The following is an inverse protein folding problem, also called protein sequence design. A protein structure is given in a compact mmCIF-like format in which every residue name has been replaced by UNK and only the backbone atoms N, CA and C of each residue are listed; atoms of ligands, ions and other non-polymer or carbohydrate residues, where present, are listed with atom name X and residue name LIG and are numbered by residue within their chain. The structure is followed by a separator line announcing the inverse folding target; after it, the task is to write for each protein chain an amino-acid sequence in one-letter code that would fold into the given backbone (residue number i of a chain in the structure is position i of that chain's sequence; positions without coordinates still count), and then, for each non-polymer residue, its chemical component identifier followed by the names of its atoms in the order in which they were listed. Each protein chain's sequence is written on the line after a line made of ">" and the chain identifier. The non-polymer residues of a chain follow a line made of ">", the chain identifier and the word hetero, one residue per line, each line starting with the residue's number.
data_IF_252340376819
#
_entry.id   IF_252340376819
#
_cell.length_a   1.000
_cell.length_b   1.000
_cell.length_c   1.000
_cell.angle_alpha   90.00
_cell.angle_beta   90.00
_cell.angle_gamma   90.00
#
_symmetry.space_group_name_H-M   'P 1'
#
loop_
_entity.id
_entity.type
_entity.pdbx_description
1 polymer ?
#
# COMPACT_ATOMS: atom_id res chain seq x y z
N UNK A 1 20.74 -1.21 23.02
CA UNK A 1 20.94 -1.92 21.96
C UNK A 1 21.30 -1.08 20.35
N UNK A 2 22.29 -1.59 20.09
CA UNK A 2 22.66 -0.51 18.65
C UNK A 2 21.65 -1.26 17.94
N UNK A 3 21.19 -0.26 17.12
CA UNK A 3 20.11 -0.66 15.70
C UNK A 3 21.80 -0.67 14.86
N UNK A 4 22.20 -1.83 14.41
CA UNK A 4 23.09 -1.83 13.11
C UNK A 4 22.05 -2.12 12.03
N UNK A 5 21.31 -0.79 12.31
CA UNK A 5 20.96 -0.30 10.69
C UNK A 5 21.54 -0.67 9.19
N UNK A 6 22.14 -2.18 8.84
CA UNK A 6 22.79 -2.19 7.87
C UNK A 6 21.81 -1.89 6.08
N UNK A 7 21.90 -0.70 6.48
CA UNK A 7 21.27 -0.04 4.70
C UNK A 7 21.80 -0.59 3.31
N UNK A 8 22.85 -1.36 3.43
CA UNK A 8 23.67 -1.74 2.27
C UNK A 8 23.24 -2.70 1.48
N UNK A 9 22.59 -4.08 2.61
CA UNK A 9 22.49 -5.39 1.57
C UNK A 9 20.86 -5.48 2.67
N UNK A 10 19.94 -4.92 1.69
CA UNK A 10 18.45 -5.13 1.80
C UNK A 10 18.44 -6.35 1.26
N UNK A 11 18.14 -7.64 2.96
CA UNK A 11 18.01 -8.78 2.08
C UNK A 11 16.23 -9.45 2.54
N UNK A 12 15.23 -9.38 1.43
CA UNK A 12 14.13 -9.68 2.24
C UNK A 12 13.85 -10.88 3.26
N UNK A 13 13.16 -10.94 4.16
CA UNK A 13 12.51 -12.31 4.62
C UNK A 13 11.89 -13.03 3.50
N UNK A 14 12.43 -14.50 3.40
CA UNK A 14 11.81 -15.01 2.71
C UNK A 14 10.31 -15.75 3.07
N UNK A 15 9.07 -15.27 2.83
CA UNK A 15 7.98 -15.36 2.79
C UNK A 15 7.25 -16.38 2.22
N UNK A 16 6.25 -17.13 2.44
CA UNK A 16 5.32 -18.16 1.21
C UNK A 16 4.46 -16.83 0.58
N UNK A 17 4.45 -16.96 -0.91
CA UNK A 17 3.78 -16.06 -1.26
C UNK A 17 2.03 -16.71 -1.26
N UNK A 18 1.00 -15.09 -1.46
CA UNK A 18 -0.16 -15.58 -1.34
C UNK A 18 -0.56 -14.99 -2.56
N UNK A 19 -1.80 -15.39 -3.26
CA UNK A 19 -2.41 -14.54 -4.23
C UNK A 19 -3.90 -14.34 -4.46
N UNK A 20 -3.97 -12.79 -4.38
CA UNK A 20 -4.73 -12.04 -3.77
C UNK A 20 -5.62 -11.56 -5.58
N UNK A 21 -6.65 -12.24 -5.82
CA UNK A 21 -7.30 -11.70 -7.46
C UNK A 21 -6.00 -11.29 -8.10
N UNK A 22 -5.58 -10.40 -8.86
CA UNK A 22 -4.48 -10.58 -9.69
C UNK A 22 -3.39 -10.20 -9.34
N UNK A 23 -2.79 -10.15 -7.99
CA UNK A 23 -2.06 -10.05 -7.31
C UNK A 23 -1.17 -11.11 -6.99
N UNK A 24 0.28 -10.88 -6.43
CA UNK A 24 0.91 -11.90 -5.33
C UNK A 24 1.62 -11.15 -4.62
N UNK A 25 1.83 -11.19 -3.40
CA UNK A 25 2.28 -10.60 -2.20
C UNK A 25 3.19 -11.62 -1.52
N UNK A 26 4.50 -11.17 -1.09
CA UNK A 26 5.06 -12.45 -0.07
C UNK A 26 6.01 -13.30 -1.48
N UNK A 27 7.52 -13.81 -1.00
CA UNK A 27 8.30 -14.10 -1.41
C UNK A 27 9.35 -13.41 -2.19
N UNK A 28 9.67 -13.05 -3.45
CA UNK A 28 10.49 -12.20 -4.32
C UNK A 28 9.45 -11.25 -5.26
N UNK A 29 7.95 -11.12 -4.40
CA UNK A 29 7.05 -10.26 -5.02
C UNK A 29 7.23 -9.10 -4.85
N UNK A 30 6.61 -7.71 -5.33
CA UNK A 30 7.54 -6.76 -4.76
C UNK A 30 6.30 -6.29 -2.95
N UNK A 31 6.79 -5.49 -2.45
CA UNK A 31 5.86 -4.90 -1.30
C UNK A 31 4.56 -4.23 -2.12
N UNK A 32 3.55 -4.44 -1.80
CA UNK A 32 2.44 -4.23 -1.98
C UNK A 32 1.25 -3.15 -1.11
N UNK A 33 0.78 -2.31 -1.81
CA UNK A 33 0.40 -0.73 -0.88
C UNK A 33 -1.11 -1.32 -1.19
N UNK A 34 -1.48 -1.08 0.71
CA UNK A 34 -2.92 -1.30 0.51
C UNK A 34 -3.56 -0.21 0.85
N UNK A 35 -4.64 -0.10 0.73
CA UNK A 35 -5.61 1.16 1.15
C UNK A 35 -7.10 0.80 2.10
N UNK A 36 -7.54 1.18 2.40
CA UNK A 36 -9.25 1.12 3.14
C UNK A 36 -10.24 2.37 3.54
N UNK A 37 -11.46 2.50 1.92
CA UNK A 37 -12.24 2.88 2.30
C UNK A 37 -12.59 3.50 3.81
N UNK A 38 -13.53 4.79 3.69
CA UNK A 38 -14.35 5.21 5.10
C UNK A 38 -15.53 5.74 4.59
N UNK A 39 -15.95 5.24 3.58
CA UNK A 39 -17.34 5.54 3.09
C UNK A 39 -18.21 4.63 3.99
N UNK A 40 -19.72 4.84 3.77
CA UNK A 40 -20.31 3.81 3.91
C UNK A 40 -20.74 2.66 3.15
N UNK A 41 -20.36 1.67 2.60
CA UNK A 41 -19.96 0.59 1.76
C UNK A 41 -21.25 0.05 1.75
N UNK A 42 -22.15 0.18 2.15
CA UNK A 42 -23.71 0.34 1.55
C UNK A 42 -23.74 1.22 0.14
N UNK A 43 -23.17 2.37 0.23
CA UNK A 43 -23.20 3.66 -0.72
C UNK A 43 -22.75 2.98 -1.20
N UNK A 44 -23.18 1.84 -2.49
CA UNK A 44 -22.50 1.65 -4.45
C UNK A 44 -21.32 3.06 -4.76
N UNK A 45 -22.27 3.60 -4.64
CA UNK A 45 -21.48 5.11 -5.86
C UNK A 45 -20.57 6.09 -5.02
N UNK A 46 -20.93 6.45 -3.54
CA UNK A 46 -19.63 7.00 -3.18
C UNK A 46 -18.15 5.85 -2.85
N UNK A 47 -19.06 4.46 -2.35
CA UNK A 47 -17.34 2.98 -2.40
C UNK A 47 -16.71 3.37 -3.41
N UNK A 48 -17.45 3.18 -4.86
CA UNK A 48 -16.70 2.60 -5.82
C UNK A 48 -15.93 3.92 -6.10
N UNK A 49 -16.41 5.45 -5.74
CA UNK A 49 -15.58 6.44 -6.55
C UNK A 49 -14.26 6.22 -5.51
N UNK A 50 -14.45 6.14 -4.33
CA UNK A 50 -13.23 6.37 -3.22
C UNK A 50 -12.14 5.62 -3.74
N UNK A 51 -12.78 3.85 -3.82
CA UNK A 51 -12.12 2.65 -4.50
C UNK A 51 -11.34 3.40 -5.70
N UNK A 52 -12.34 3.72 -6.85
CA UNK A 52 -11.38 4.63 -8.39
C UNK A 52 -9.89 5.41 -7.69
N UNK A 53 -10.72 6.67 -6.75
CA UNK A 53 -9.77 7.50 -6.47
C UNK A 53 -8.12 6.77 -5.69
N UNK A 54 -8.44 5.92 -4.72
CA UNK A 54 -7.57 4.84 -3.83
C UNK A 54 -6.44 4.53 -4.98
N UNK A 55 -7.59 3.87 -5.94
CA UNK A 55 -6.51 2.71 -7.01
C UNK A 55 -5.53 3.89 -8.05
N UNK A 56 -6.04 4.72 -8.18
CA UNK A 56 -5.25 5.62 -8.92
C UNK A 56 -4.56 6.65 -8.34
N UNK A 57 -4.55 6.60 -7.33
CA UNK A 57 -3.43 6.88 -6.58
C UNK A 57 -2.25 5.45 -6.29
N UNK A 58 -2.70 4.59 -6.75
CA UNK A 58 -1.62 3.61 -6.28
C UNK A 58 -1.85 2.95 -5.45
N UNK A 59 -3.07 2.51 -4.92
CA UNK A 59 -3.52 1.83 -4.31
C UNK A 59 -3.74 -0.03 -4.92
N UNK A 60 -2.43 -0.88 -4.00
CA UNK A 60 -2.98 -2.41 -5.26
C UNK A 60 -3.78 -3.19 -4.96
N UNK A 61 -4.18 -2.91 -3.50
CA UNK A 61 -5.40 -3.85 -3.16
C UNK A 61 -6.16 -2.75 -2.14
N UNK A 62 -7.95 -2.51 -2.23
CA UNK A 62 -8.76 -1.75 -1.94
C UNK A 62 -9.44 -2.54 -0.20
N UNK A 63 -9.61 -2.38 1.13
CA UNK A 63 -10.35 -3.09 1.74
C UNK A 63 -11.66 -1.95 2.18
N UNK A 64 -12.74 -3.04 2.07
CA UNK A 64 -13.94 -2.54 2.35
C UNK A 64 -14.49 -2.68 3.45
N UNK A 65 -15.08 -2.27 4.37
CA UNK A 65 -16.07 -2.62 5.85
C UNK A 65 -17.26 -3.32 5.43
N UNK A 66 -17.56 -4.46 5.67
CA UNK A 66 -18.68 -5.62 5.77
C UNK A 66 -19.16 -6.03 7.13
N UNK A 67 -19.76 -5.01 7.44
CA UNK A 67 -20.47 -5.08 8.73
C UNK A 67 -22.33 -5.28 9.27
N UNK A 68 -22.79 -5.67 7.81
CA UNK A 68 -24.00 -5.95 7.84
C UNK A 68 -24.63 -6.20 6.29
N UNK A 69 -25.89 -6.92 6.79
CA UNK A 69 -26.56 -7.15 5.18
C UNK A 69 -26.86 -6.36 4.30
N UNK A 70 -26.82 -4.67 4.09
CA UNK A 70 -26.51 -3.90 2.96
C UNK A 70 -25.77 -3.78 2.26
N UNK A 71 -24.28 -3.89 3.45
CA UNK A 71 -23.24 -3.60 2.73
C UNK A 71 -22.24 -4.98 2.37
N UNK A 72 -22.78 -5.94 2.87
CA UNK A 72 -22.29 -7.33 2.08
C UNK A 72 -23.66 -7.12 0.59
N UNK A 73 -24.49 -7.39 0.61
CA UNK A 73 -25.18 -6.78 -0.93
C UNK A 73 -24.45 -6.18 -2.01
N UNK A 74 -24.24 -4.94 -1.01
CA UNK A 74 -23.31 -3.99 -2.26
C UNK A 74 -21.90 -4.45 -2.90
N UNK A 75 -21.28 -5.22 -2.49
CA UNK A 75 -20.38 -6.01 -2.56
C UNK A 75 -20.21 -6.08 -4.37
N UNK A 76 -21.54 -7.02 -4.33
CA UNK A 76 -21.31 -7.44 -6.00
C UNK A 76 -21.40 -6.03 -6.99
N UNK A 77 -22.41 -5.08 -6.74
CA UNK A 77 -22.67 -4.28 -7.40
C UNK A 77 -21.36 -3.10 -7.80
N UNK A 78 -20.89 -2.84 -6.47
CA UNK A 78 -19.15 -2.37 -6.11
C UNK A 78 -18.82 -2.83 -6.97
N UNK A 79 -18.28 -4.04 -7.75
CA UNK A 79 -17.26 -4.66 -8.28
C UNK A 79 -17.80 -4.64 -9.84
N UNK A 80 -19.09 -4.70 -10.12
CA UNK A 80 -19.57 -4.66 -11.44
C UNK A 80 -19.10 -3.24 -11.94
N UNK A 81 -19.46 -2.06 -10.78
CA UNK A 81 -19.45 -0.75 -11.79
C UNK A 81 -17.89 -0.80 -11.86
N UNK A 82 -17.17 -0.97 -10.69
CA UNK A 82 -15.43 -0.79 -11.15
C UNK A 82 -14.86 -1.32 -12.53
N UNK A 83 -15.61 -2.68 -12.45
CA UNK A 83 -15.48 -3.45 -13.83
C UNK A 83 -15.64 -2.84 -15.16
N UNK A 84 -16.50 -2.40 -15.15
CA UNK A 84 -17.14 -1.25 -16.10
C UNK A 84 -16.44 0.17 -16.78
N UNK A 85 -16.04 0.60 -15.44
CA UNK A 85 -14.46 1.55 -15.46
C UNK A 85 -13.25 0.90 -15.67
N UNK A 86 -12.78 -0.07 -15.99
CA UNK A 86 -11.64 -1.09 -15.87
C UNK A 86 -10.67 -0.53 -14.78
N UNK A 87 -11.28 -0.85 -13.72
CA UNK A 87 -10.44 -0.59 -12.49
C UNK A 87 -10.81 -2.17 -11.85
N UNK A 88 -9.17 -2.86 -12.17
CA UNK A 88 -9.45 -4.10 -11.77
C UNK A 88 -8.81 -4.37 -10.14
N UNK A 89 -8.81 -3.47 -9.28
CA UNK A 89 -8.50 -3.80 -8.13
C UNK A 89 -8.54 -4.72 -7.53
N UNK A 90 -8.20 -5.72 -6.54
CA UNK A 90 -8.40 -6.22 -5.40
C UNK A 90 -9.10 -6.16 -4.29
N UNK A 91 -9.83 -6.70 -3.94
CA UNK A 91 -11.13 -5.78 -3.18
C UNK A 91 -11.17 -7.04 -2.14
N UNK A 92 -10.78 -6.63 -0.59
CA UNK A 92 -10.98 -7.22 0.61
C UNK A 92 -11.84 -6.95 1.19
N UNK A 93 -12.95 -7.54 2.01
CA UNK A 93 -14.05 -7.72 2.91
C UNK A 93 -13.01 -7.60 4.48
N UNK A 94 -13.22 -6.58 5.00
CA UNK A 94 -13.39 -6.50 6.07
C UNK A 94 -14.59 -6.86 7.44
N UNK A 95 -14.00 -8.48 8.25
CA UNK A 95 -15.41 -9.05 8.74
C UNK A 95 -15.15 -8.48 10.40
N UNK A 96 -16.20 -8.63 10.91
CA UNK A 96 -16.56 -8.52 12.27
C UNK A 96 -17.51 -9.18 13.26
N UNK A 97 -17.59 -9.64 13.92
CA UNK A 97 -18.49 -9.86 15.24
C UNK A 97 -19.44 -11.03 13.85
N UNK A 98 -20.52 -10.44 13.12
CA UNK A 98 -20.99 -11.20 12.24
C UNK A 98 -20.74 -11.62 11.01
N UNK A 99 -19.53 -11.54 10.59
CA UNK A 99 -19.07 -12.04 9.56
C UNK A 99 -19.43 -13.67 9.07
N UNK A 100 -19.40 -14.30 10.01
CA UNK A 100 -19.74 -15.35 9.63
C UNK A 100 -21.44 -15.90 9.07
N UNK A 101 -21.70 -14.86 9.57
CA UNK A 101 -23.08 -15.04 9.16
C UNK A 101 -23.16 -14.51 7.56
N UNK A 102 -22.97 -12.98 7.67
CA UNK A 102 -23.29 -12.44 6.00
C UNK A 102 -22.27 -13.47 4.94
N UNK A 103 -20.99 -14.16 5.29
CA UNK A 103 -20.53 -15.05 4.35
C UNK A 103 -21.69 -15.86 3.70
N UNK A 104 -22.10 -16.62 4.50
CA UNK A 104 -23.04 -17.37 4.60
C UNK A 104 -24.16 -16.95 4.00
N UNK A 105 -25.09 -16.44 4.29
CA UNK A 105 -26.37 -15.60 3.76
C UNK A 105 -26.45 -15.10 2.36
N UNK A 106 -25.08 -14.32 2.56
CA UNK A 106 -24.79 -13.38 0.85
C UNK A 106 -23.32 -14.47 0.29
N UNK A 107 -23.87 -15.14 -0.88
CA UNK A 107 -22.82 -15.57 -1.17
C UNK A 107 -22.17 -15.35 -2.02
N UNK A 108 -22.74 -14.38 -3.16
CA UNK A 108 -22.19 -13.51 -3.92
C UNK A 108 -21.07 -12.60 -3.53
N UNK A 109 -21.41 -11.91 -2.22
CA UNK A 109 -20.67 -11.44 -1.57
C UNK A 109 -19.12 -12.04 -1.04
N UNK A 110 -19.45 -13.13 -0.75
CA UNK A 110 -18.37 -14.23 -0.19
C UNK A 110 -17.71 -14.77 -1.91
N UNK A 111 -18.00 -14.49 -3.28
CA UNK A 111 -17.60 -14.97 -3.97
C UNK A 111 -16.88 -14.25 -4.72
N UNK A 112 -17.09 -12.64 -4.88
CA UNK A 112 -17.14 -11.18 -5.31
C UNK A 112 -15.57 -10.72 -4.69
N UNK A 113 -15.39 -10.77 -3.42
CA UNK A 113 -14.41 -10.71 -2.89
C UNK A 113 -13.32 -11.23 -2.53
N UNK A 114 -11.89 -10.59 -3.44
CA UNK A 114 -10.70 -11.00 -3.45
C UNK A 114 -9.77 -11.82 -2.24
N UNK A 115 -10.18 -11.24 -0.85
CA UNK A 115 -9.46 -11.65 0.22
C UNK A 115 -10.37 -11.13 1.22
N UNK A 116 -10.56 -12.28 2.13
CA UNK A 116 -11.15 -11.64 3.55
C UNK A 116 -10.19 -11.50 4.96
N UNK A 117 -10.41 -10.28 5.52
CA UNK A 117 -9.97 -10.33 6.54
C UNK A 117 -10.87 -10.79 8.02
N UNK A 118 -10.32 -11.29 8.67
CA UNK A 118 -10.96 -11.77 9.85
C UNK A 118 -10.06 -11.13 11.22
N UNK A 119 -10.87 -10.92 12.13
CA UNK A 119 -9.70 -10.42 13.39
C UNK A 119 -10.36 -11.62 14.40
N UNK A 120 -9.59 -12.20 15.25
CA UNK A 120 -9.67 -13.56 16.10
C UNK A 120 -10.75 -13.13 17.26
N UNK A 121 -10.09 -11.61 17.55
CA UNK A 121 -11.06 -10.84 18.95
C UNK A 121 -12.17 -10.77 18.93
N UNK A 122 -12.88 -10.68 17.75
CA UNK A 122 -13.95 -10.29 17.37
C UNK A 122 -14.97 -10.85 16.98
N UNK A 123 -14.37 -12.44 16.91
CA UNK A 123 -14.94 -13.55 16.46
C UNK A 123 -15.62 -14.42 17.43
N UNK A 124 -16.48 -14.10 18.33
CA UNK A 124 -17.45 -14.23 19.11
C UNK A 124 -16.85 -14.76 20.66
N UNK A 125 -17.02 -14.90 21.71
CA UNK A 125 -16.40 -15.15 22.93
C UNK A 125 -16.87 -16.84 23.04
N UNK A 126 -16.10 -17.43 23.73
CA UNK A 126 -15.52 -18.24 24.38
C UNK A 126 -15.78 -19.58 23.33
N UNK A 127 -16.96 -21.00 23.29
CA UNK A 127 -16.79 -21.86 22.74
C UNK A 127 -17.64 -21.35 21.54
N UNK A 128 -18.08 -20.22 21.16
CA UNK A 128 -18.79 -19.81 20.12
C UNK A 128 -17.40 -19.06 18.75
N UNK A 129 -16.56 -18.78 19.60
CA UNK A 129 -15.51 -17.99 18.92
C UNK A 129 -14.79 -19.30 17.33
N UNK A 130 -14.63 -20.35 17.82
CA UNK A 130 -14.24 -21.52 17.25
C UNK A 130 -15.00 -21.75 16.42
N UNK A 131 -16.20 -21.79 16.28
CA UNK A 131 -17.46 -22.26 15.73
C UNK A 131 -17.62 -20.98 14.55
N UNK A 132 -17.77 -19.56 14.78
CA UNK A 132 -17.98 -18.29 14.24
C UNK A 132 -16.73 -18.56 13.27
N UNK A 133 -15.33 -18.70 14.02
CA UNK A 133 -14.52 -18.55 12.93
C UNK A 133 -14.10 -19.82 12.59
N UNK A 134 -14.10 -21.00 12.48
CA UNK A 134 -14.14 -22.16 11.57
C UNK A 134 -15.29 -22.14 10.46
N UNK A 135 -16.36 -21.63 10.40
CA UNK A 135 -17.49 -20.85 9.44
C UNK A 135 -16.84 -19.80 8.67
N UNK A 136 -16.00 -19.13 8.89
CA UNK A 136 -15.44 -17.98 8.42
C UNK A 136 -14.31 -18.48 7.25
N UNK A 137 -13.95 -19.11 7.97
CA UNK A 137 -12.32 -19.91 6.92
C UNK A 137 -13.08 -21.02 6.01
N UNK A 138 -14.57 -21.49 6.50
CA UNK A 138 -14.75 -22.78 5.71
C UNK A 138 -15.55 -21.71 4.03
N UNK A 139 -16.08 -21.05 4.74
CA UNK A 139 -16.27 -20.03 3.10
C UNK A 139 -15.25 -19.26 2.25
N UNK A 140 -14.04 -19.43 3.14
CA UNK A 140 -12.75 -19.43 2.48
C UNK A 140 -11.93 -20.17 1.45
N UNK A 141 -12.54 -21.54 2.00
CA UNK A 141 -12.13 -22.60 1.66
C UNK A 141 -12.92 -22.41 0.32
N UNK A 142 -14.30 -22.88 0.18
CA UNK A 142 -15.44 -22.39 -0.47
C UNK A 142 -15.13 -21.95 -1.84
N UNK A 143 -14.70 -20.80 -1.37
CA UNK A 143 -15.00 -19.72 -2.53
C UNK A 143 -12.97 -19.60 -2.77
N UNK A 144 -12.49 -20.67 -2.27
CA UNK A 144 -10.76 -20.21 -2.70
C UNK A 144 -10.36 -18.93 -2.57
N UNK A 145 -10.27 -18.19 -1.58
CA UNK A 145 -10.39 -17.19 -0.70
C UNK A 145 -8.43 -17.10 0.04
N UNK A 146 -8.10 -15.80 -0.28
CA UNK A 146 -6.99 -16.27 0.93
C UNK A 146 -7.30 -15.20 2.29
N UNK A 147 -7.01 -15.27 3.13
CA UNK A 147 -7.61 -14.85 3.98
C UNK A 147 -6.68 -14.23 4.83
N UNK A 148 -6.88 -12.61 5.77
CA UNK A 148 -5.88 -12.09 6.74
C UNK A 148 -6.65 -12.40 7.72
N UNK A 149 -5.58 -13.09 8.68
CA UNK A 149 -5.57 -13.38 10.19
C UNK A 149 -4.99 -12.01 10.94
N UNK A 150 -6.01 -10.90 11.39
CA UNK A 150 -5.66 -9.73 11.60
C UNK A 150 -5.67 -9.67 13.30
N UNK A 151 -4.80 -9.85 14.14
CA UNK A 151 -5.06 -8.98 15.36
C UNK A 151 -4.86 -7.45 15.49
N UNK A 152 -5.60 -7.31 16.60
CA UNK A 152 -5.58 -6.26 16.74
C UNK A 152 -5.20 -5.88 18.48
N UNK A 153 -4.10 -4.85 18.78
CA UNK A 153 -4.05 -4.70 20.61
C UNK A 153 -5.26 -4.15 21.15
N UNK A 154 -6.31 -3.35 20.88
CA UNK A 154 -7.34 -2.94 20.91
C UNK A 154 -8.99 -3.87 21.08
N UNK A 155 -8.06 -4.77 20.35
CA UNK A 155 -9.57 -6.35 20.25
C UNK A 155 -8.73 -7.21 20.49
N UNK A 156 -7.96 -7.81 21.20
CA UNK A 156 -7.19 -8.61 22.23
C UNK A 156 -8.13 -9.88 22.63
N UNK A 157 -7.83 -11.07 22.74
CA UNK A 157 -8.51 -11.83 23.26
C UNK A 157 -8.21 -11.56 24.76
N UNK A 158 -9.42 -11.40 25.63
CA UNK A 158 -9.03 -11.63 27.27
C UNK A 158 -8.60 -12.97 27.91
N UNK A 159 -8.96 -13.53 27.17
CA UNK A 159 -9.25 -15.25 27.82
C UNK A 159 -8.52 -15.68 27.80
N UNK A 160 -7.24 -15.58 26.63
CA UNK A 160 -6.42 -15.73 26.44
C UNK A 160 -4.56 -14.49 27.00
N UNK A 161 -5.09 -13.74 27.18
CA UNK A 161 -4.67 -12.57 27.94
C UNK A 161 -4.46 -13.30 29.16
N UNK A 162 -5.55 -13.15 29.98
CA UNK A 162 -5.55 -13.98 31.19
C UNK A 162 -4.86 -15.03 32.10
N UNK A 163 -5.22 -15.95 30.92
CA UNK A 163 -4.54 -17.18 30.66
C UNK A 163 -2.96 -17.15 30.94
N UNK A 164 -2.57 -16.05 29.93
CA UNK A 164 -1.23 -15.83 29.66
C UNK A 164 -0.25 -15.29 31.11
N UNK A 165 -1.01 -13.76 31.55
CA UNK A 165 -0.94 -13.32 33.06
C UNK A 165 -0.63 -14.72 33.90
N UNK A 166 -1.60 -15.14 34.24
CA UNK A 166 -1.65 -16.35 35.02
C UNK A 166 -0.67 -17.59 34.93
N UNK A 167 -0.55 -17.97 34.15
CA UNK A 167 0.84 -18.40 33.86
C UNK A 167 2.46 -17.73 34.13
N UNK A 168 2.26 -16.19 33.33
CA UNK A 168 3.36 -15.60 33.78
C UNK A 168 3.99 -15.49 35.07
N UNK A 169 2.74 -15.24 36.02
CA UNK A 169 2.81 -15.06 37.45
C UNK A 169 3.48 -16.49 38.53
N UNK A 170 3.58 -17.64 37.80
CA UNK A 170 4.05 -19.21 37.95
C UNK A 170 5.58 -18.93 37.87
N UNK A 171 6.28 -17.99 37.23
CA UNK A 171 7.95 -17.41 36.53
C UNK A 171 8.93 -17.31 37.92
N UNK A 172 9.49 -17.81 38.39
CA UNK A 172 10.57 -17.12 39.44
C UNK A 172 10.45 -15.64 39.02
N UNK A 173 11.02 -15.05 37.86
CA UNK A 173 11.15 -14.12 37.17
C UNK A 173 10.03 -13.70 36.15
N UNK A 174 8.63 -13.15 36.56
CA UNK A 174 7.63 -13.00 35.53
C UNK A 174 7.92 -11.51 34.84
N UNK A 175 7.66 -11.70 33.43
CA UNK A 175 7.82 -10.60 32.40
C UNK A 175 6.96 -9.77 32.53
N UNK A 176 7.44 -8.25 32.64
CA UNK A 176 6.00 -7.41 32.99
C UNK A 176 4.70 -7.65 31.94
N UNK A 177 3.85 -7.13 31.99
CA UNK A 177 2.32 -7.03 31.44
C UNK A 177 2.18 -6.34 29.95
N UNK A 178 3.76 -5.38 29.57
CA UNK A 178 3.41 -5.27 28.15
C UNK A 178 3.81 -6.32 27.40
N UNK A 179 5.26 -7.11 27.99
CA UNK A 179 5.80 -8.42 27.24
C UNK A 179 4.47 -9.52 27.22
N UNK A 180 3.78 -9.78 27.85
CA UNK A 180 3.19 -10.54 28.13
C UNK A 180 2.03 -10.32 27.15
N UNK A 181 1.75 -9.15 26.70
CA UNK A 181 0.16 -8.87 26.28
C UNK A 181 0.97 -8.71 24.84
N UNK A 182 2.35 -8.22 24.62
CA UNK A 182 2.81 -8.39 23.29
C UNK A 182 3.04 -10.38 22.88
N UNK A 183 2.87 -10.85 23.72
CA UNK A 183 3.00 -12.30 23.35
C UNK A 183 1.33 -12.74 23.28
N UNK A 184 0.93 -12.41 24.13
CA UNK A 184 -0.81 -12.69 23.67
C UNK A 184 -0.68 -12.42 22.03
N UNK A 185 -0.81 -11.37 21.89
CA UNK A 185 -0.73 -11.08 20.37
C UNK A 185 -0.48 -12.23 19.05
N UNK A 186 0.99 -12.12 19.39
CA UNK A 186 1.73 -13.39 18.17
C UNK A 186 1.36 -14.86 18.33
N UNK A 187 0.85 -15.34 19.99
CA UNK A 187 -0.05 -16.44 20.56
C UNK A 187 -1.33 -16.24 19.54
N UNK A 188 -1.92 -15.41 19.88
CA UNK A 188 -3.44 -15.36 19.09
C UNK A 188 -3.45 -15.29 17.46
N UNK A 189 -2.13 -14.79 17.23
CA UNK A 189 -2.16 -14.31 15.57
C UNK A 189 -1.59 -16.07 14.72
N UNK A 190 -1.03 -16.52 15.45
CA UNK A 190 -0.27 -17.87 14.88
C UNK A 190 -0.97 -19.02 15.52
N UNK A 191 -1.84 -19.18 16.80
CA UNK A 191 -2.70 -20.44 16.98
C UNK A 191 -3.94 -19.94 16.11
N UNK A 192 -4.67 -19.11 15.67
CA UNK A 192 -5.65 -18.66 14.81
C UNK A 192 -5.37 -19.29 13.53
N UNK A 193 -3.86 -19.06 12.87
CA UNK A 193 -3.50 -19.65 11.39
C UNK A 193 -3.61 -20.96 11.76
N UNK A 194 -2.79 -21.80 12.36
CA UNK A 194 -2.59 -23.09 12.63
C UNK A 194 -4.11 -23.63 13.08
N UNK A 195 -5.20 -23.25 13.80
CA UNK A 195 -6.78 -23.34 13.15
C UNK A 195 -7.13 -23.51 12.07
N UNK A 196 -6.72 -22.40 11.40
CA UNK A 196 -6.88 -22.10 9.65
C UNK A 196 -6.53 -23.25 8.71
N UNK A 197 -5.40 -23.32 9.02
CA UNK A 197 -4.44 -24.82 8.44
C UNK A 197 -4.75 -26.65 8.28
N UNK A 198 -5.85 -26.57 9.75
CA UNK A 198 -6.27 -27.65 10.23
C UNK A 198 -7.75 -27.72 9.68
N UNK A 199 -8.46 -26.53 9.46
CA UNK A 199 -9.79 -26.87 8.86
C UNK A 199 -9.66 -26.58 7.25
N UNK A 200 -8.24 -26.42 6.62
CA UNK A 200 -8.10 -27.51 5.01
C UNK A 200 -7.52 -26.01 4.80
N UNK A 201 -7.22 -24.72 5.37
CA UNK A 201 -7.02 -23.66 3.99
C UNK A 201 -5.26 -23.81 4.35
N UNK A 202 -4.69 -23.58 3.01
CA UNK A 202 -2.76 -23.44 2.69
C UNK A 202 -2.34 -22.57 3.11
N UNK A 203 -1.12 -22.72 3.78
CA UNK A 203 -0.25 -21.63 4.24
C UNK A 203 -0.04 -20.73 3.30
N UNK A 204 -0.42 -20.85 1.40
CA UNK A 204 -0.08 -20.30 0.44
C UNK A 204 -1.87 -19.40 0.85
N UNK A 205 -2.86 -19.32 1.47
CA UNK A 205 -3.80 -18.83 1.57
C UNK A 205 -4.05 -17.55 2.74
N UNK A 206 -3.20 -17.89 3.61
CA UNK A 206 -2.51 -17.27 4.79
C UNK A 206 -2.07 -15.93 5.18
N UNK A 207 -2.06 -14.72 5.90
CA UNK A 207 -1.67 -13.38 6.22
C UNK A 207 -2.10 -13.01 7.54
N UNK A 208 -0.87 -12.79 7.82
CA UNK A 208 -0.85 -12.24 9.19
C UNK A 208 -0.76 -10.79 9.34
N UNK A 209 -0.85 -10.32 10.38
CA UNK A 209 -0.75 -8.69 10.90
C UNK A 209 -1.18 -8.70 12.67
N UNK A 210 -0.23 -8.51 13.43
CA UNK A 210 -0.25 -8.03 14.26
C UNK A 210 -0.23 -6.26 14.63
N UNK A 211 -0.86 -5.76 15.20
CA UNK A 211 -1.32 -3.93 14.89
C UNK A 211 -1.12 -4.16 16.32
N UNK A 212 -0.41 -3.10 16.71
CA UNK A 212 -0.48 -1.96 18.21
C UNK A 212 -0.07 -0.21 18.14
N UNK A 213 -0.36 0.43 18.38
CA UNK A 213 -0.33 2.08 18.59
C UNK A 213 0.87 2.27 18.79
N UNK A 214 1.88 1.56 19.42
CA UNK A 214 3.08 1.77 19.70
C UNK A 214 4.35 1.43 19.27
N UNK A 215 5.48 2.05 18.71
CA UNK A 215 6.27 1.60 18.00
C UNK A 215 7.98 0.60 18.22
N UNK A 216 7.85 0.78 19.44
CA UNK A 216 8.51 -0.25 19.35
C UNK A 216 8.22 -1.71 20.20
N UNK A 217 7.09 -1.48 20.47
CA UNK A 217 6.49 -2.84 20.48
C UNK A 217 6.02 -3.25 19.11
N UNK A 218 5.61 -2.44 18.44
CA UNK A 218 5.19 -3.24 17.06
C UNK A 218 6.50 -3.94 15.78
N UNK A 219 7.75 -3.54 16.30
CA UNK A 219 8.82 -3.39 15.77
C UNK A 219 9.30 -4.86 16.41
N UNK A 220 9.11 -5.27 17.71
CA UNK A 220 9.38 -6.48 18.52
C UNK A 220 8.45 -7.40 17.95
N UNK A 221 7.13 -7.20 17.66
CA UNK A 221 5.90 -8.30 17.55
C UNK A 221 6.77 -9.02 16.25
N UNK A 222 7.10 -8.07 15.46
CA UNK A 222 6.96 -8.02 13.71
C UNK A 222 8.76 -9.28 14.07
N UNK A 223 9.13 -8.61 14.46
CA UNK A 223 10.92 -9.40 14.70
C UNK A 223 10.93 -10.83 15.35
N UNK A 224 9.88 -11.06 15.96
CA UNK A 224 9.12 -11.64 16.74
C UNK A 224 8.51 -12.68 15.45
N UNK A 225 7.33 -12.70 14.95
CA UNK A 225 6.90 -13.28 14.09
C UNK A 225 7.96 -13.63 12.69
N UNK A 226 8.76 -12.76 12.75
CA UNK A 226 9.24 -12.85 11.38
C UNK A 226 10.09 -14.23 11.74
N UNK A 227 10.86 -14.50 12.93
CA UNK A 227 11.45 -15.90 13.44
C UNK A 227 10.63 -16.82 13.36
N UNK A 228 9.25 -17.01 14.30
CA UNK A 228 8.45 -18.07 14.42
C UNK A 228 7.70 -18.45 13.36
N UNK A 229 7.65 -17.80 11.84
CA UNK A 229 6.81 -17.66 10.95
C UNK A 229 7.25 -17.82 9.59
N UNK A 230 6.35 -18.40 8.38
CA UNK A 230 7.15 -17.66 7.20
C UNK A 230 5.92 -17.26 6.43
N UNK A 231 4.64 -17.02 6.68
CA UNK A 231 3.75 -16.26 6.29
C UNK A 231 4.21 -15.14 6.01
N UNK A 232 3.43 -14.53 4.58
CA UNK A 232 3.49 -13.18 4.69
C UNK A 232 2.77 -12.36 5.49
N UNK A 233 3.70 -11.25 6.04
CA UNK A 233 3.40 -10.55 6.74
C UNK A 233 2.85 -8.93 6.53
N UNK A 234 1.28 -8.41 6.77
CA UNK A 234 1.22 -7.26 6.75
C UNK A 234 1.36 -6.21 7.70
N UNK A 235 1.96 -5.39 7.33
CA UNK A 235 2.48 -4.09 8.22
C UNK A 235 1.48 -3.00 8.21
N UNK A 236 1.49 -2.00 9.55
CA UNK A 236 0.71 -1.13 9.74
C UNK A 236 0.67 -0.88 11.03
N UNK A 237 0.87 0.37 11.79
CA UNK A 237 0.65 1.14 12.79
C UNK A 237 -0.56 1.16 12.78
N UNK A 238 -1.36 1.09 14.17
CA UNK A 238 -2.88 1.32 14.36
C UNK A 238 -3.08 1.93 15.17
N UNK A 239 -4.03 3.10 14.87
CA UNK A 239 -4.37 4.35 15.81
C UNK A 239 -3.22 5.79 15.68
N UNK A 240 -2.40 5.41 14.53
CA UNK A 240 -0.91 6.76 14.40
C UNK A 240 -1.31 7.49 14.55
N UNK A 241 -2.91 8.48 14.70
CA UNK A 241 -3.08 9.82 14.73
C UNK A 241 -3.23 10.40 13.36
N UNK A 242 -3.44 11.69 13.49
CA UNK A 242 -3.80 12.90 12.44
C UNK A 242 -2.68 13.48 11.83
N UNK A 243 -2.40 13.82 10.69
CA UNK A 243 -1.28 14.92 9.88
C UNK A 243 -0.37 14.59 10.41
N UNK A 244 0.74 15.30 10.78
CA UNK A 244 1.80 14.94 10.90
C UNK A 244 2.49 13.98 11.93
N UNK A 245 1.44 13.85 13.24
CA UNK A 245 1.86 13.01 14.02
C UNK A 245 1.51 11.43 13.37
N UNK A 246 0.82 11.72 12.63
CA UNK A 246 0.15 10.09 12.33
C UNK A 246 1.27 9.97 11.21
N UNK A 247 1.74 10.71 10.07
CA UNK A 247 2.82 10.45 9.09
C UNK A 247 3.79 9.92 9.70
N UNK A 248 4.15 10.83 10.77
CA UNK A 248 6.16 10.65 11.37
C UNK A 248 5.74 9.18 12.17
N UNK A 249 4.80 9.09 13.02
CA UNK A 249 5.08 7.44 13.64
C UNK A 249 4.65 6.47 12.80
N UNK A 250 3.80 6.43 11.83
CA UNK A 250 4.08 5.56 10.71
C UNK A 250 4.80 5.29 9.86
N UNK A 251 5.54 6.51 9.94
CA UNK A 251 6.85 6.26 9.12
C UNK A 251 8.04 5.79 9.85
N UNK A 252 8.50 6.42 10.99
CA UNK A 252 8.97 5.33 11.67
C UNK A 252 8.80 3.91 12.13
N UNK A 253 7.92 3.70 12.45
CA UNK A 253 7.50 2.42 12.65
C UNK A 253 7.47 1.30 11.90
N UNK A 254 7.33 1.61 10.80
CA UNK A 254 7.18 0.64 9.25
C UNK A 254 8.83 0.67 8.13
N UNK A 255 9.61 2.00 8.49
CA UNK A 255 10.86 2.30 8.74
C UNK A 255 11.77 1.19 8.71
N UNK A 256 11.75 0.99 10.41
CA UNK A 256 12.45 0.14 11.03
C UNK A 256 12.19 -1.35 10.89
N UNK A 257 10.68 -1.94 10.45
CA UNK A 257 10.62 -2.99 10.41
C UNK A 257 10.85 -3.39 9.26
N UNK A 258 10.47 -2.65 7.83
CA UNK A 258 11.05 -2.43 6.26
C UNK A 258 12.45 -3.07 5.94
N UNK A 259 13.09 -2.31 7.15
CA UNK A 259 14.64 -1.68 6.69
C UNK A 259 15.21 -3.38 7.35
N UNK A 260 14.54 -4.24 8.34
CA UNK A 260 15.13 -5.97 8.44
C UNK A 260 14.43 -6.44 7.66
N UNK A 261 13.94 -6.34 6.56
CA UNK A 261 13.43 -7.06 5.13
C UNK A 261 12.16 -7.82 5.54
N UNK A 262 11.37 -7.21 6.64
CA UNK A 262 10.37 -7.99 6.85
C UNK A 262 9.19 -7.18 6.46
N UNK A 263 8.19 -7.87 5.78
CA UNK A 263 6.64 -7.13 5.19
C UNK A 263 6.59 -7.39 3.72
N UNK A 264 5.44 -7.78 3.80
CA UNK A 264 5.29 -7.97 2.39
C UNK A 264 3.66 -7.64 1.63
N UNK A 265 2.71 -6.99 2.51
CA UNK A 265 1.86 -5.35 2.60
C UNK A 265 2.13 -4.30 3.45
N UNK A 266 2.12 -3.19 3.24
CA UNK A 266 1.64 -1.91 4.51
C UNK A 266 0.02 -1.05 3.96
N UNK A 267 0.09 -0.70 5.03
CA UNK A 267 -1.23 0.01 5.10
C UNK A 267 -0.67 1.09 6.01
N UNK A 268 -1.06 2.43 5.95
CA UNK A 268 -0.68 3.81 6.61
C UNK A 268 -2.57 4.20 7.05
N UNK A 269 -1.88 4.11 8.49
CA UNK A 269 -3.38 4.15 9.18
C UNK A 269 -3.62 5.73 9.25
N UNK A 270 -3.86 6.72 8.95
CA UNK A 270 -4.06 8.02 9.35
C UNK A 270 -5.79 8.64 9.65
N UNK A 271 -6.14 8.61 10.69
CA UNK A 271 -7.06 9.78 11.17
C UNK A 271 -7.06 11.26 9.96
N UNK A 272 -8.08 10.76 9.44
CA UNK A 272 -8.03 11.58 8.16
C UNK A 272 -8.79 12.98 8.53
N UNK A 273 -8.67 14.34 7.74
CA UNK A 273 -9.00 15.81 8.01
C UNK A 273 -10.69 15.74 7.80
N UNK A 274 -11.48 16.27 8.58
CA UNK A 274 -12.79 16.42 8.02
C UNK A 274 -12.82 16.85 6.54
N UNK A 275 -13.25 16.48 5.84
CA UNK A 275 -13.01 16.44 4.38
C UNK A 275 -11.61 16.27 3.45
N UNK A 276 -10.79 15.45 4.50
CA UNK A 276 -9.81 15.33 4.11
C UNK A 276 -9.18 14.24 2.82
N UNK A 277 -8.39 14.61 2.16
CA UNK A 277 -8.19 13.04 0.69
C UNK A 277 -8.01 12.19 1.56
N UNK A 278 -8.15 10.92 1.36
CA UNK A 278 -8.51 9.54 2.01
C UNK A 278 -6.71 8.73 1.02
N UNK A 279 -6.65 9.73 -0.31
CA UNK A 279 -5.26 9.10 -0.63
C UNK A 279 -4.17 9.55 -0.43
N UNK A 280 -4.12 10.26 0.88
CA UNK A 280 -2.95 10.27 1.35
C UNK A 280 -2.60 9.74 2.45
N UNK A 281 -3.17 8.59 2.68
CA UNK A 281 -2.31 6.80 3.02
C UNK A 281 -1.54 6.86 2.22
N UNK A 282 -2.14 6.80 0.78
CA UNK A 282 -1.47 5.44 -0.18
C UNK A 282 0.07 6.23 -0.75
N UNK A 283 -0.26 7.76 -0.94
CA UNK A 283 1.18 8.22 -0.88
C UNK A 283 2.06 8.34 0.07
N UNK A 284 2.00 8.59 1.27
CA UNK A 284 2.46 8.09 2.92
C UNK A 284 3.39 6.72 2.60
N UNK A 285 2.50 5.72 2.71
CA UNK A 285 2.90 4.25 1.68
C UNK A 285 3.70 4.51 0.72
N UNK A 286 3.59 4.97 0.02
CA UNK A 286 4.78 4.78 -1.46
C UNK A 286 5.87 5.70 -1.10
N UNK A 287 5.83 6.87 -0.51
CA UNK A 287 7.01 8.30 0.09
C UNK A 287 7.80 6.94 1.22
N UNK A 288 7.78 5.95 1.90
CA UNK A 288 7.96 5.14 2.82
C UNK A 288 8.96 4.05 2.52
N UNK A 289 8.09 3.36 1.31
CA UNK A 289 9.12 2.59 0.32
C UNK A 289 10.40 2.59 -0.63
N UNK A 290 9.57 4.29 -1.34
CA UNK A 290 10.57 4.80 -2.18
C UNK A 290 12.09 5.46 -1.08
N UNK A 291 11.64 6.08 0.05
CA UNK A 291 12.57 6.65 0.44
C UNK A 291 13.69 5.70 0.93
N UNK A 292 13.41 4.76 0.93
CA UNK A 292 13.85 3.18 1.60
C UNK A 292 14.91 2.60 0.33
N UNK A 293 14.33 3.17 -0.73
CA UNK A 293 14.80 2.58 -1.97
C UNK A 293 14.26 1.36 -2.23
N UNK A 294 13.21 0.58 -1.49
CA UNK A 294 12.52 -0.75 -1.76
C UNK A 294 11.72 -0.58 -3.26
N UNK A 295 10.89 0.42 -3.44
CA UNK A 295 10.26 0.68 -4.73
C UNK A 295 10.30 1.77 -4.99
N UNK A 296 9.81 2.25 -6.19
CA UNK A 296 9.74 3.59 -6.75
C UNK A 296 8.14 3.27 -7.18
N UNK A 297 7.14 4.78 -7.20
CA UNK A 297 6.09 5.12 -7.72
C UNK A 297 5.75 6.07 -8.72
N UNK A 298 6.51 7.12 -8.49
CA UNK A 298 6.57 8.43 -9.14
C UNK A 298 8.59 8.90 -8.84
N UNK A 299 8.28 9.41 -10.44
CA UNK A 299 9.76 10.91 -9.86
C UNK A 299 9.90 11.08 -8.51
N UNK A 300 10.96 11.45 -8.65
CA UNK A 300 11.73 11.85 -7.23
C UNK A 300 11.55 13.47 -7.43
N UNK A 301 11.29 14.20 -6.77
CA UNK A 301 11.31 16.03 -6.88
C UNK A 301 11.72 16.27 -5.62
N UNK A 302 13.61 17.14 -5.74
CA UNK A 302 14.23 17.28 -4.46
C UNK A 302 13.68 18.85 -4.95
N UNK A 303 13.68 19.32 -3.40
CA UNK A 303 13.22 20.73 -3.80
C UNK A 303 14.00 21.28 -2.70
N UNK A 304 14.24 22.68 -2.73
CA UNK A 304 15.25 23.31 -1.90
C UNK A 304 13.86 23.74 -0.60
N UNK A 305 14.33 24.04 0.53
CA UNK A 305 13.28 24.39 2.16
C UNK A 305 13.46 25.78 2.05
N UNK A 306 14.26 26.62 1.39
CA UNK A 306 14.24 28.15 0.88
C UNK A 306 14.68 28.89 2.48
N UNK A 307 15.08 29.83 2.33
CA UNK A 307 16.19 30.65 3.05
C UNK A 307 15.90 32.15 2.90
N UNK A 308 17.27 32.64 3.42
CA UNK A 308 16.36 34.23 3.09
C UNK A 308 17.30 34.97 2.03
N UNK A 309 17.58 33.87 1.16
CA UNK A 309 18.49 34.36 -0.11
C UNK A 309 16.93 33.64 -1.56
N UNK A 310 15.56 32.95 -0.31
CA UNK A 310 14.65 33.14 -1.42
C UNK A 310 13.94 33.75 -1.33
N UNK A 311 13.44 34.60 -1.28
CA UNK A 311 12.14 35.66 -0.86
C UNK A 311 11.01 36.08 -1.91
N UNK A 312 11.45 35.34 -2.85
CA UNK A 312 10.32 34.41 -3.76
C UNK A 312 9.74 33.91 -3.74
N UNK A 313 8.20 33.27 -3.89
CA UNK A 313 7.34 32.38 -3.77
C UNK A 313 7.52 31.70 -5.20
N UNK A 314 8.14 32.07 -6.08
CA UNK A 314 8.03 31.11 -7.34
C UNK A 314 8.77 29.73 -7.50
N UNK A 315 9.84 29.26 -6.86
CA UNK A 315 10.42 28.17 -6.65
C UNK A 315 9.49 27.45 -5.67
N UNK A 316 8.59 27.56 -4.79
CA UNK A 316 7.44 26.72 -4.64
C UNK A 316 6.25 26.74 -4.93
N UNK A 317 6.12 27.64 -5.46
CA UNK A 317 4.91 27.10 -6.25
C UNK A 317 5.56 26.85 -7.58
N UNK A 318 6.34 26.36 -7.97
CA UNK A 318 7.19 25.14 -9.51
C UNK A 318 7.01 23.98 -8.65
N UNK A 319 7.37 24.06 -7.41
CA UNK A 319 7.86 22.57 -7.02
C UNK A 319 6.47 21.83 -6.52
N UNK A 320 5.30 22.71 -6.32
CA UNK A 320 4.26 22.21 -5.56
C UNK A 320 3.80 21.76 -7.13
N UNK A 321 3.68 22.77 -7.96
CA UNK A 321 2.77 22.95 -9.77
C UNK A 321 3.33 21.34 -10.29
N UNK A 322 4.80 21.03 -9.69
CA UNK A 322 5.49 19.99 -10.57
C UNK A 322 5.15 18.68 -9.81
N UNK A 323 5.23 18.42 -8.64
CA UNK A 323 4.88 17.66 -8.16
C UNK A 323 3.30 17.42 -8.26
N UNK A 324 2.79 17.83 -8.16
CA UNK A 324 0.81 17.79 -9.10
C UNK A 324 0.73 17.51 -10.23
N UNK A 325 1.89 17.76 -10.81
CA UNK A 325 2.04 17.44 -12.77
C UNK A 325 1.91 15.84 -13.06
N UNK A 326 3.17 15.83 -11.72
CA UNK A 326 3.47 14.01 -11.84
C UNK A 326 2.70 13.45 -11.63
N UNK A 327 1.96 13.61 -10.00
CA UNK A 327 0.75 12.82 -9.40
C UNK A 327 0.01 12.75 -10.63
N UNK A 328 -0.29 13.29 -11.34
CA UNK A 328 -1.84 13.61 -12.25
C UNK A 328 -1.26 13.06 -13.64
N UNK A 329 -0.04 12.94 -14.23
CA UNK A 329 0.51 12.23 -15.43
C UNK A 329 0.90 10.64 -14.95
N UNK A 330 1.24 10.49 -13.58
CA UNK A 330 1.87 8.79 -13.66
C UNK A 330 1.27 7.75 -13.63
N UNK A 331 -0.63 8.08 -13.38
CA UNK A 331 -1.09 6.81 -14.09
C UNK A 331 -1.50 6.68 -16.09
N UNK A 332 -0.72 7.92 -16.38
CA UNK A 332 -0.84 7.59 -17.88
C UNK A 332 0.88 7.28 -18.65
N UNK A 333 1.96 7.64 -17.80
CA UNK A 333 3.12 7.68 -17.87
C UNK A 333 3.34 6.08 -17.40
N UNK A 334 3.11 5.33 -16.53
CA UNK A 334 3.49 3.52 -15.80
C UNK A 334 2.73 2.69 -17.25
N UNK A 335 1.79 3.50 -18.30
CA UNK A 335 0.77 2.58 -19.37
C UNK A 335 1.94 2.64 -20.45
N UNK A 336 2.34 4.33 -20.48
CA UNK A 336 2.89 4.13 -21.97
C UNK A 336 5.00 3.76 -21.77
N UNK A 337 5.51 4.14 -20.86
CA UNK A 337 6.75 4.30 -20.44
C UNK A 337 7.23 3.28 -19.20
N UNK A 338 8.37 2.45 -19.52
CA UNK A 338 8.91 1.50 -18.54
C UNK A 338 9.93 2.39 -17.71
N UNK A 339 9.48 1.97 -16.31
CA UNK A 339 11.02 3.04 -15.65
C UNK A 339 10.88 4.48 -14.94
N UNK A 340 9.71 4.83 -15.53
CA UNK A 340 9.41 6.79 -15.62
C UNK A 340 9.21 6.86 -14.07
N UNK A 341 8.91 5.78 -12.98
CA UNK A 341 9.09 6.39 -11.90
C UNK A 341 10.00 5.98 -11.17
N UNK A 342 11.23 6.10 -11.96
CA UNK A 342 12.91 5.83 -10.93
C UNK A 342 13.67 7.84 -11.52
N UNK A 343 12.63 8.48 -12.65
CA UNK A 343 13.19 9.83 -12.61
C UNK A 343 13.40 10.70 -11.31
N UNK A 344 14.82 11.39 -11.40
CA UNK A 344 14.95 12.44 -10.24
C UNK A 344 14.64 13.90 -10.89
N UNK A 345 13.99 14.86 -10.40
CA UNK A 345 13.99 16.07 -10.43
C UNK A 345 14.54 16.61 -9.57
N UNK A 346 14.73 17.90 -10.14
CA UNK A 346 15.51 19.20 -8.63
C UNK A 346 14.58 20.53 -9.29
N UNK A 347 13.75 20.92 -8.31
CA UNK A 347 13.89 22.33 -8.38
C UNK A 347 13.92 23.26 -6.97
N UNK A 348 15.34 24.35 -7.33
CA UNK A 348 15.91 25.05 -6.29
C UNK A 348 15.90 26.24 -6.67
N UNK A 349 16.03 26.95 -5.47
CA UNK A 349 15.51 28.16 -5.26
C UNK A 349 16.63 29.39 -5.43
N UNK A 350 18.12 28.73 -5.23
CA UNK A 350 18.94 30.36 -5.48
C UNK A 350 20.00 29.29 -6.66
N UNK A 351 21.03 30.15 -6.80
CA UNK A 351 22.53 29.83 -7.11
C UNK A 351 23.53 29.07 -5.99
N UNK A 352 23.06 28.86 -5.06
CA UNK A 352 23.59 27.99 -3.94
C UNK A 352 23.76 27.02 -4.07
N UNK A 353 23.02 26.04 -3.42
CA UNK A 353 22.82 24.52 -4.00
C UNK A 353 22.41 24.23 -5.37
N UNK A 354 21.85 25.31 -5.79
CA UNK A 354 20.84 25.21 -7.28
C UNK A 354 21.62 24.15 -8.31
N UNK A 355 22.71 24.69 -9.00
CA UNK A 355 23.55 24.38 -9.86
C UNK A 355 24.00 22.78 -9.49
N UNK A 356 24.29 22.35 -8.43
CA UNK A 356 24.82 21.00 -7.95
C UNK A 356 23.52 20.14 -7.66
N UNK A 357 22.45 20.36 -7.45
CA UNK A 357 21.61 19.70 -6.87
C UNK A 357 21.19 19.36 -8.17
N UNK A 358 21.20 20.34 -9.09
CA UNK A 358 20.45 20.38 -10.64
C UNK A 358 21.08 18.81 -11.67
N UNK A 359 22.48 19.58 -11.50
CA UNK A 359 23.15 18.58 -12.23
C UNK A 359 23.41 16.77 -11.55
N UNK A 360 23.07 16.74 -10.07
CA UNK A 360 22.73 15.13 -9.92
C UNK A 360 21.59 14.98 -9.75
N UNK A 361 20.39 15.34 -10.43
CA UNK A 361 19.07 14.59 -10.90
C UNK A 361 19.38 14.18 -12.32
N UNK A 362 18.35 14.01 -13.10
CA UNK A 362 18.23 14.16 -14.63
C UNK A 362 17.82 15.09 -15.11
N UNK A 363 17.20 15.51 -14.24
CA UNK A 363 16.50 17.13 -14.96
C UNK A 363 16.28 17.96 -13.83
N UNK A 364 17.06 19.35 -13.81
CA UNK A 364 16.86 20.12 -12.98
C UNK A 364 16.96 21.57 -13.25
N UNK A 365 16.24 22.01 -12.54
CA UNK A 365 15.99 23.78 -12.81
C UNK A 365 16.67 24.62 -11.30
N UNK A 366 17.09 25.46 -11.53
CA UNK A 366 17.57 26.77 -10.69
C UNK A 366 17.49 28.01 -11.17
N UNK A 367 15.87 28.66 -9.48
CA UNK A 367 15.62 28.99 -9.87
C UNK A 367 16.75 31.05 -9.15
N UNK A 368 16.46 31.90 -9.96
CA UNK A 368 17.09 33.27 -9.01
C UNK A 368 16.80 33.65 -8.05
N UNK A 369 18.07 33.23 -7.22
CA UNK A 369 17.72 34.07 -5.90
C UNK A 369 17.16 35.55 -5.77
N UNK A 370 17.18 35.82 -4.53
CA UNK A 370 16.92 37.22 -4.40
C UNK A 370 17.78 38.04 -4.95
N UNK A 371 18.25 39.28 -5.45
CA UNK A 371 19.12 40.31 -6.13
C UNK A 371 20.15 39.14 -7.40
N UNK A 372 19.70 38.13 -7.94
CA UNK A 372 20.30 37.52 -8.42
C UNK A 372 19.37 38.17 -9.97
N UNK A 373 20.28 37.69 -11.03
CA UNK A 373 19.75 37.75 -12.58
C UNK A 373 18.71 36.48 -12.83
N UNK A 374 17.64 37.34 -13.60
CA UNK A 374 16.38 36.58 -13.82
C UNK A 374 16.31 35.13 -14.30
N UNK A 375 17.47 34.54 -14.29
CA UNK A 375 17.49 33.33 -15.51
C UNK A 375 17.47 32.32 -14.37
N UNK A 376 16.93 31.11 -15.19
CA UNK A 376 16.87 29.92 -14.96
C UNK A 376 17.02 28.90 -15.48
N UNK A 377 18.62 28.32 -15.10
CA UNK A 377 18.97 27.44 -15.88
C UNK A 377 18.67 25.97 -15.78
N UNK A 378 18.31 25.18 -16.91
CA UNK A 378 17.80 23.69 -16.94
C UNK A 378 19.19 22.98 -17.00
N UNK A 379 19.13 21.47 -15.96
CA UNK A 379 20.35 20.71 -16.38
C UNK A 379 19.41 19.73 -16.83
N UNK A 380 19.93 18.93 -17.88
CA UNK A 380 19.52 17.72 -18.38
C UNK A 380 20.80 16.83 -18.22
N UNK A 381 20.90 15.61 -17.60
CA UNK A 381 21.84 14.75 -17.36
C UNK A 381 23.43 15.20 -17.15
N UNK A 382 23.24 16.18 -15.92
CA UNK A 382 24.30 16.92 -15.07
C UNK A 382 24.34 17.95 -16.19
N UNK A 383 24.19 18.67 -17.54
CA UNK A 383 24.52 19.61 -18.16
C UNK A 383 23.81 20.50 -18.22
N UNK A 384 24.29 22.22 -18.20
CA UNK A 384 23.33 23.00 -18.45
C UNK A 384 22.55 23.33 -19.98
N UNK A 385 21.84 22.40 -20.45
CA UNK A 385 21.10 22.87 -21.62
C UNK A 385 20.09 24.11 -22.24
N UNK A 386 19.46 24.38 -21.56
CA UNK A 386 17.89 25.36 -21.56
C UNK A 386 18.30 26.42 -20.36
N UNK A 387 17.80 27.90 -20.64
CA UNK A 387 18.11 28.90 -19.60
C UNK A 387 16.25 29.27 -19.65
N UNK A 388 15.98 29.10 -19.01
CA UNK A 388 14.07 29.81 -19.15
C UNK A 388 14.33 31.28 -18.22
N UNK A 389 13.09 32.14 -18.90
CA UNK A 389 12.99 33.68 -18.61
C UNK A 389 11.54 33.38 -18.61
N UNK A 390 11.28 34.88 -17.86
CA UNK A 390 9.80 35.14 -17.96
C UNK A 390 8.70 34.45 -16.89
N UNK A 391 7.44 34.40 -17.37
CA UNK A 391 6.38 34.01 -16.26
C UNK A 391 5.95 32.86 -16.41
N UNK A 392 6.69 31.86 -17.98
CA UNK A 392 5.74 31.01 -17.97
C UNK A 392 6.65 29.51 -17.63
N UNK A 393 7.44 29.68 -16.75
CA UNK A 393 8.53 28.59 -16.64
C UNK A 393 7.65 27.34 -16.15
N UNK A 394 7.13 27.66 -15.38
CA UNK A 394 5.79 26.20 -14.96
C UNK A 394 5.59 25.05 -15.92
N UNK A 395 4.83 26.08 -16.87
CA UNK A 395 4.63 25.31 -18.41
C UNK A 395 6.01 24.64 -19.20
N UNK A 396 6.92 25.44 -19.36
CA UNK A 396 8.05 25.22 -20.02
C UNK A 396 8.84 24.08 -19.38
N UNK A 397 9.14 24.22 -17.81
CA UNK A 397 9.57 23.42 -17.54
C UNK A 397 8.73 21.59 -17.41
N UNK A 398 6.99 21.70 -17.55
CA UNK A 398 6.65 20.62 -17.51
C UNK A 398 6.37 20.15 -18.92
N UNK A 399 6.84 20.95 -20.24
CA UNK A 399 7.48 20.77 -21.54
C UNK A 399 8.62 19.66 -21.53
N UNK A 400 9.81 20.13 -20.98
CA UNK A 400 10.80 19.78 -20.82
C UNK A 400 11.24 18.43 -19.98
N UNK A 401 10.06 18.32 -19.21
CA UNK A 401 9.89 17.32 -18.66
C UNK A 401 8.99 15.87 -19.39
N UNK A 402 8.19 16.42 -19.97
CA UNK A 402 7.59 15.69 -20.94
C UNK A 402 8.16 15.17 -22.96
N UNK A 403 8.93 16.31 -22.44
CA UNK A 403 9.72 15.62 -23.62
C UNK A 403 11.56 14.53 -23.22
N UNK A 404 11.72 14.70 -22.36
CA UNK A 404 12.86 14.10 -21.64
C UNK A 404 12.47 12.73 -21.48
N UNK A 405 10.83 12.99 -21.33
CA UNK A 405 10.48 11.15 -20.76
C UNK A 405 10.18 10.57 -21.89
N UNK A 406 9.17 11.42 -23.26
CA UNK A 406 9.38 10.34 -24.39
C UNK A 406 10.75 10.42 -25.00
N UNK A 407 12.13 10.90 -24.72
CA UNK A 407 12.83 10.31 -25.50
C UNK A 407 13.68 9.72 -24.40
N UNK A 408 13.94 9.26 -23.29
CA UNK A 408 14.52 8.50 -21.95
C UNK A 408 13.88 7.56 -22.51
N UNK A 409 12.74 7.49 -21.83
CA UNK A 409 11.66 6.16 -21.65
C UNK A 409 11.41 5.29 -22.82
N UNK A 410 11.36 4.02 -23.29
CA UNK A 410 10.76 3.29 -23.99
C UNK A 410 9.46 2.46 -24.14
N UNK A 411 8.76 2.85 -24.88
CA UNK A 411 6.94 3.09 -24.78
C UNK A 411 7.09 1.31 -24.32
N UNK A 412 5.86 1.05 -23.41
CA UNK A 412 5.78 0.19 -22.86
C UNK A 412 4.72 -1.22 -24.30
N UNK A 413 5.73 -2.11 -24.82
CA UNK A 413 5.35 -2.88 -25.79
C UNK A 413 4.21 -4.20 -25.84
N UNK A 414 3.76 -3.99 -24.42
CA UNK A 414 2.70 -4.96 -24.14
C UNK A 414 0.67 -4.28 -24.21
N UNK A 415 0.99 -3.64 -24.20
CA UNK A 415 -0.06 -2.99 -24.90
C UNK A 415 -0.33 -2.92 -26.55
N UNK A 416 0.48 -3.91 -27.20
CA UNK A 416 0.26 -4.20 -28.82
C UNK A 416 -0.18 -5.54 -28.65
N UNK A 417 0.09 -6.62 -27.27
CA UNK A 417 -0.07 -7.97 -27.70
C UNK A 417 -1.34 -8.09 -27.43
N UNK A 418 -1.95 -7.73 -26.73
CA UNK A 418 -3.70 -8.38 -26.31
C UNK A 418 -4.40 -8.16 -28.03
N UNK A 419 -3.69 -8.22 -29.21
CA UNK A 419 -4.16 -8.61 -30.65
C UNK A 419 -4.17 -9.92 -31.56
N UNK A 420 -2.92 -10.58 -30.28
CA UNK A 420 -2.88 -11.80 -30.65
C UNK A 420 -3.48 -12.88 -30.16
N UNK A 421 -4.12 -12.46 -28.92
CA UNK A 421 -4.84 -13.81 -28.40
C UNK A 421 -6.39 -13.58 -29.08
N UNK A 422 -6.82 -12.23 -29.51
CA UNK A 422 -8.08 -11.98 -30.39
C UNK A 422 -7.94 -12.68 -31.99
N UNK A 423 -6.78 -12.26 -32.34
CA UNK A 423 -6.82 -13.07 -33.76
C UNK A 423 -6.95 -14.55 -33.58
N UNK A 424 -6.45 -15.08 -32.64
CA UNK A 424 -6.44 -16.57 -31.98
C UNK A 424 -7.49 -16.99 -31.96
N UNK A 425 -8.17 -16.68 -31.41
CA UNK A 425 -10.06 -16.76 -31.04
C UNK A 425 -10.95 -16.35 -32.55
N UNK A 426 -10.78 -15.63 -32.73
CA UNK A 426 -11.41 -15.25 -34.43
C UNK A 426 -11.00 -16.25 -35.51
N UNK A 427 -9.80 -16.81 -35.61
CA UNK A 427 -9.07 -18.13 -36.37
C UNK A 427 -9.84 -19.12 -35.95
N UNK A 428 -10.05 -19.14 -34.94
CA UNK A 428 -10.87 -20.81 -33.94
C UNK A 428 -12.29 -20.30 -34.63
N UNK A 429 -12.74 -19.34 -34.26
CA UNK A 429 -14.07 -19.43 -34.92
C UNK A 429 -14.68 -19.51 -36.19
N UNK A 430 -13.94 -18.68 -37.24
CA UNK A 430 -13.58 -19.00 -38.74
C UNK A 430 -13.64 -20.44 -39.38
N UNK A 431 -12.95 -21.24 -38.34
CA UNK A 431 -12.78 -22.81 -39.05
C UNK A 431 -14.07 -23.57 -38.46
N UNK A 432 -14.64 -23.37 -37.35
CA UNK A 432 -15.78 -24.17 -37.15
C UNK A 432 -16.97 -23.82 -37.77
N UNK A 433 -16.90 -22.72 -38.47
CA UNK A 433 -18.19 -22.38 -39.17
C UNK A 433 -17.51 -22.99 -40.91
N UNK A 434 -17.24 -23.54 -41.00
CA UNK A 434 -16.36 -23.77 -42.52
C UNK A 434 -16.73 -25.95 -42.54
N UNK A 435 -16.71 -26.63 -41.32
CA UNK A 435 -17.19 -27.85 -41.09
C UNK A 435 -18.57 -28.08 -40.97
N UNK A 436 -19.12 -27.33 -41.39
CA UNK A 436 -20.96 -27.16 -41.48
C UNK A 436 -21.29 -26.85 -42.50
N UNK A 437 -20.77 -27.84 -43.78
CA UNK A 437 -21.65 -27.65 -45.15
C UNK A 437 -21.43 -28.69 -46.34
#
# INVERSE_FOLDING_TARGET
>A
MSLNLNLGDYKRRNSIPVKIGNISIGGSNPIIVQSMTNTDTADVNATCKQIQDLANAGSEIVRVTVDREDSAKAISYIKEKLLKVNCNVPIVGDFHYIGHSLLKKFPDCAKTLDKYRINPGNVGFKEKKDIQFSSMIEEALKNNKPVRIGVNWGSLDQDLLSDLMDENSKFKKPLDAESVTRKALIVSALTSAKRAEELGLKKEQIIISCKVSEIHTLVEIYDELAKKCKYSLHLGLTEAGMGIKGIVSSTAALSLILSKGIGDTIRISLTPKPEGDRREEVYVAQEILQNLRIRSFAPKVTACPGCGRTTSKVFQELAEKIQIFIREQMPNWKKKYNGVESLKLAVMGCIVNGPGESKNADLGISLPGTGETPTMPVFIDGKKTHTLRGNNVIEDFKKIIQEYIEKKYKKNEKNTKCTWYERSIRRRIFTLSRNHR
#
